data_IF_561238857686
#
_entry.id   IF_561238857686
#
_cell.length_a   1.000
_cell.length_b   1.000
_cell.length_c   1.000
_cell.angle_alpha   90.00
_cell.angle_beta   90.00
_cell.angle_gamma   90.00
#
_symmetry.space_group_name_H-M   'P 1'
#
loop_
_entity.id
_entity.type
_entity.pdbx_description
1 polymer ?
#
# COMPACT_ATOMS: atom_id res chain seq x y z
N UNK A 1 0.95 19.56 10.98
CA UNK A 1 0.77 20.16 9.42
C UNK A 1 -0.02 20.29 8.92
N UNK A 2 -0.54 21.05 8.05
CA UNK A 2 -2.12 20.96 7.45
C UNK A 2 -2.33 21.72 5.94
N UNK A 3 -2.86 20.76 5.40
CA UNK A 3 -3.26 21.35 3.55
C UNK A 3 -5.18 22.10 3.57
N UNK A 4 -4.86 23.35 3.35
CA UNK A 4 -6.64 23.72 2.67
C UNK A 4 -7.13 23.53 1.34
N UNK A 5 -7.15 22.97 1.28
CA UNK A 5 -7.27 22.07 -0.67
C UNK A 5 -6.90 20.92 -0.61
N UNK A 6 -7.83 19.92 -1.55
CA UNK A 6 -7.13 18.74 -1.61
C UNK A 6 -5.99 18.63 -2.45
N UNK A 7 -5.55 17.44 -2.70
CA UNK A 7 -4.21 16.67 -3.69
C UNK A 7 -4.57 17.02 -4.73
N UNK A 8 -3.64 16.73 -5.80
CA UNK A 8 -3.89 16.67 -7.16
C UNK A 8 -3.58 15.14 -7.68
N UNK A 9 -2.76 14.60 -6.85
CA UNK A 9 -1.82 13.03 -7.15
C UNK A 9 -1.34 13.28 -5.52
N UNK A 10 -0.94 12.01 -5.14
CA UNK A 10 0.01 11.06 -4.50
C UNK A 10 1.08 11.40 -3.75
N UNK A 11 1.27 12.27 -5.03
CA UNK A 11 2.93 13.20 -4.35
C UNK A 11 3.17 14.25 -3.53
N UNK A 12 1.56 15.01 -3.11
CA UNK A 12 1.17 15.46 -2.16
C UNK A 12 0.77 15.01 -0.99
N UNK A 13 0.83 13.89 -1.01
CA UNK A 13 0.47 12.67 0.03
C UNK A 13 1.01 12.98 1.58
N UNK A 14 0.10 13.07 2.87
CA UNK A 14 0.97 13.08 4.26
C UNK A 14 1.25 11.79 4.50
N UNK A 15 2.65 11.59 5.03
CA UNK A 15 2.79 10.33 5.62
C UNK A 15 2.39 9.80 6.59
N UNK A 16 1.75 8.88 7.10
CA UNK A 16 1.22 8.50 8.59
C UNK A 16 1.56 6.80 8.81
N UNK A 17 2.25 6.35 10.31
CA UNK A 17 2.55 4.93 9.90
C UNK A 17 3.09 4.81 11.53
N UNK A 18 3.02 3.93 11.94
CA UNK A 18 3.04 3.11 13.17
C UNK A 18 3.62 1.51 12.68
N UNK A 19 3.96 0.84 13.84
CA UNK A 19 4.40 -0.20 13.92
C UNK A 19 5.05 -0.42 12.95
N UNK A 20 5.34 -1.45 11.81
CA UNK A 20 5.88 -1.65 10.82
C UNK A 20 5.38 -1.28 9.61
N UNK A 21 3.73 -0.47 9.52
CA UNK A 21 3.37 0.01 8.35
C UNK A 21 3.66 1.29 8.35
N UNK A 22 3.19 1.18 6.64
CA UNK A 22 3.70 3.08 6.53
C UNK A 22 2.31 3.14 5.60
N UNK A 23 1.93 4.58 5.60
CA UNK A 23 1.29 4.96 4.86
C UNK A 23 1.71 6.51 4.25
N UNK A 24 0.93 6.66 2.91
CA UNK A 24 0.94 7.98 1.88
C UNK A 24 -0.79 8.43 2.11
N UNK A 25 -1.19 8.86 2.67
CA UNK A 25 -2.94 9.82 2.68
C UNK A 25 -2.96 10.81 2.16
N UNK A 26 -3.76 11.08 0.84
CA UNK A 26 -4.25 12.15 0.67
C UNK A 26 -5.77 12.06 0.24
N UNK A 27 -6.41 13.18 -0.03
CA UNK A 27 -7.64 13.79 -0.45
C UNK A 27 -7.62 14.35 -2.19
N UNK A 28 -8.62 13.46 -3.04
CA UNK A 28 -8.36 13.71 -4.17
C UNK A 28 -9.81 13.40 -5.08
N UNK A 29 -10.11 14.06 -5.55
CA UNK A 29 -11.91 14.39 -6.23
C UNK A 29 -12.91 13.99 -4.96
N UNK A 30 -12.73 14.39 -3.73
CA UNK A 30 -13.53 14.39 -2.65
C UNK A 30 -13.41 12.53 -1.96
N UNK A 31 -12.41 12.01 -2.43
CA UNK A 31 -12.17 10.54 -2.16
C UNK A 31 -11.15 10.63 -1.04
N UNK A 32 -11.05 10.06 0.19
CA UNK A 32 -9.63 9.74 0.81
C UNK A 32 -9.47 8.48 0.12
N UNK A 33 -8.10 8.45 -0.20
CA UNK A 33 -7.06 7.29 -0.45
C UNK A 33 -5.91 7.62 0.30
N UNK A 34 -5.76 6.14 0.37
CA UNK A 34 -4.19 6.09 0.85
C UNK A 34 -3.11 4.67 0.47
N UNK A 35 -1.66 5.05 0.08
CA UNK A 35 -1.42 3.49 0.02
C UNK A 35 -0.86 2.69 1.14
N UNK A 36 -0.77 1.69 1.12
CA UNK A 36 -0.36 0.86 2.21
C UNK A 36 1.46 -0.01 1.81
N UNK A 37 2.27 0.02 2.70
CA UNK A 37 3.45 -0.61 3.01
C UNK A 37 3.51 -1.22 3.78
N UNK A 38 4.48 -2.15 4.32
CA UNK A 38 4.69 -2.81 5.26
C UNK A 38 6.03 -3.61 5.20
N UNK A 39 6.60 -3.19 6.23
CA UNK A 39 8.37 -3.91 6.34
C UNK A 39 8.80 -5.16 6.09
N UNK A 40 9.43 -5.38 5.34
CA UNK A 40 9.90 -7.22 5.21
C UNK A 40 8.31 -7.56 4.00
N UNK A 41 7.95 -6.88 3.44
CA UNK A 41 7.11 -7.51 2.52
C UNK A 41 7.72 -7.42 1.35
N UNK A 42 8.10 -8.51 0.59
CA UNK A 42 9.06 -8.72 -1.01
C UNK A 42 7.74 -9.74 -1.90
N UNK A 43 7.98 -9.43 -3.12
CA UNK A 43 7.42 -10.71 -4.22
C UNK A 43 8.40 -11.46 -4.41
N UNK A 44 7.96 -12.46 -5.31
CA UNK A 44 8.95 -13.74 -5.95
C UNK A 44 10.46 -12.89 -6.64
N UNK A 45 9.88 -12.12 -6.61
CA UNK A 45 11.41 -10.83 -7.55
C UNK A 45 12.04 -10.12 -6.81
N UNK A 46 12.30 -10.03 -5.10
CA UNK A 46 12.62 -9.54 -4.43
C UNK A 46 12.12 -7.83 -4.40
N UNK A 47 10.97 -7.24 -4.64
CA UNK A 47 10.57 -6.17 -5.47
C UNK A 47 9.70 -5.71 -3.84
N UNK A 48 10.14 -4.90 -2.94
CA UNK A 48 9.25 -4.33 -2.00
C UNK A 48 7.88 -3.99 -2.27
N UNK A 49 7.29 -4.69 -1.89
CA UNK A 49 5.46 -4.55 -2.25
C UNK A 49 5.02 -2.69 -1.44
N UNK A 50 4.67 -2.49 -2.49
CA UNK A 50 3.22 -1.60 -1.40
C UNK A 50 1.95 -2.63 -1.69
N UNK A 51 1.29 -2.78 -0.44
CA UNK A 51 0.03 -3.57 -0.32
C UNK A 51 -0.84 -3.49 -1.11
N UNK A 52 -0.90 -1.99 -1.79
CA UNK A 52 -2.16 -1.67 -2.72
C UNK A 52 -2.33 -0.49 -2.11
N UNK A 53 -3.84 0.08 -2.91
CA UNK A 53 -4.79 1.88 -2.90
C UNK A 53 -5.54 1.50 -2.25
N UNK A 54 -5.97 2.11 -0.91
CA UNK A 54 -7.37 1.92 -0.09
C UNK A 54 -8.04 3.33 -1.13
N UNK A 55 -9.57 3.29 -1.17
CA UNK A 55 -10.01 4.43 -1.63
C UNK A 55 -11.29 4.58 -0.79
N UNK A 56 -11.68 5.83 -0.02
CA UNK A 56 -12.95 5.87 0.50
C UNK A 56 -13.49 6.84 0.00
N UNK A 57 -14.81 6.56 -0.16
CA UNK A 57 -15.70 7.24 -0.39
C UNK A 57 -16.56 7.63 0.11
N UNK A 58 -17.44 8.56 0.82
CA UNK A 58 -18.73 8.89 1.23
C UNK A 58 -19.63 9.45 0.49
N UNK A 59 -20.80 9.31 0.84
CA UNK A 59 -22.43 9.94 0.17
C UNK A 59 -22.92 10.29 1.31
N UNK A 60 -23.36 11.15 1.62
CA UNK A 60 -22.92 12.58 0.72
C UNK A 60 -20.85 12.93 0.51
N UNK A 61 -20.54 13.27 -0.34
CA UNK A 61 -18.85 13.32 -0.91
C UNK A 61 -18.48 14.41 0.25
N UNK A 62 -17.15 14.41 0.38
CA UNK A 62 -16.49 15.61 1.27
C UNK A 62 -16.77 16.62 0.40
N UNK A 63 -16.93 17.73 0.98
CA UNK A 63 -16.99 19.35 0.75
C UNK A 63 -15.55 19.34 0.58
N UNK A 64 -14.76 19.62 -0.70
CA UNK A 64 -13.85 20.13 -1.00
C UNK A 64 -13.45 21.30 -1.25
N UNK A 65 -14.48 22.08 -1.20
CA UNK A 65 -14.28 23.60 -1.59
C UNK A 65 -14.32 24.26 -0.68
N UNK A 66 -15.30 24.71 0.95
CA UNK A 66 -15.55 25.38 1.48
C UNK A 66 -14.56 25.04 2.38
N UNK A 67 -14.87 24.09 3.49
CA UNK A 67 -13.95 24.09 5.22
C UNK A 67 -13.36 22.59 5.00
N UNK A 68 -12.86 22.14 3.93
CA UNK A 68 -11.99 21.19 3.85
C UNK A 68 -10.44 21.63 4.56
N UNK A 69 -9.91 20.55 5.19
CA UNK A 69 -8.71 20.89 6.14
C UNK A 69 -8.14 19.21 6.15
N UNK A 70 -7.31 18.88 5.69
CA UNK A 70 -6.33 17.56 5.75
C UNK A 70 -5.03 18.09 7.08
N UNK A 71 -5.51 17.66 8.51
CA UNK A 71 -4.32 17.58 8.89
C UNK A 71 -3.53 16.52 9.77
N UNK A 72 -2.05 16.65 9.46
CA UNK A 72 -0.76 15.68 10.18
C UNK A 72 -1.12 16.03 11.87
N UNK A 73 -1.44 15.13 12.48
CA UNK A 73 -1.10 15.57 14.01
C UNK A 73 0.00 14.88 14.35
N UNK A 74 1.04 15.56 13.97
CA UNK A 74 2.92 15.08 13.91
C UNK A 74 3.00 14.15 15.60
N UNK A 75 2.37 14.70 16.76
CA UNK A 75 3.57 14.31 18.08
C UNK A 75 1.77 13.48 18.69
N UNK A 76 0.91 13.17 18.01
CA UNK A 76 -0.07 12.30 18.60
C UNK A 76 0.17 10.90 17.29
N UNK A 77 0.98 10.96 16.45
CA UNK A 77 0.68 9.84 15.44
C UNK A 77 -0.57 9.63 14.37
N UNK A 78 -1.12 10.78 14.35
CA UNK A 78 -2.78 10.57 13.81
C UNK A 78 -2.85 11.47 12.61
N UNK A 79 -3.95 11.49 11.72
CA UNK A 79 -4.31 12.21 10.61
C UNK A 79 -5.40 12.36 10.59
N UNK A 80 -5.98 13.88 10.42
CA UNK A 80 -7.66 13.92 10.19
C UNK A 80 -7.75 15.18 8.92
N UNK A 81 -9.24 14.39 7.74
CA UNK A 81 -9.30 15.15 7.38
C UNK A 81 -10.88 15.71 7.52
N UNK A 82 -11.32 17.03 7.47
CA UNK A 82 -12.69 17.50 7.79
C UNK A 82 -13.28 18.66 6.43
N UNK A 83 -14.39 18.75 6.39
CA UNK A 83 -15.43 19.35 5.63
C UNK A 83 -16.15 20.30 6.32
N UNK A 84 -16.14 20.56 7.85
CA UNK A 84 -16.72 21.13 8.89
C UNK A 84 -18.02 20.27 9.13
N UNK A 85 -18.77 19.55 8.42
CA UNK A 85 -19.69 18.58 8.82
C UNK A 85 -19.07 17.22 9.06
N UNK A 86 -18.02 16.47 8.00
CA UNK A 86 -17.66 15.08 8.43
C UNK A 86 -16.52 15.33 9.03
N UNK A 87 -15.68 14.43 9.58
CA UNK A 87 -14.43 14.09 10.00
C UNK A 87 -14.19 12.69 9.92
N UNK A 88 -13.21 12.33 9.21
CA UNK A 88 -12.11 11.54 9.20
C UNK A 88 -10.72 11.25 9.57
N UNK A 89 -10.61 10.39 10.76
CA UNK A 89 -9.95 10.28 11.49
C UNK A 89 -9.02 8.81 11.10
N UNK A 90 -7.61 9.06 10.78
CA UNK A 90 -6.92 7.48 10.31
C UNK A 90 -5.46 7.48 11.38
N UNK A 91 -4.97 6.40 11.43
CA UNK A 91 -3.77 6.24 12.06
C UNK A 91 -3.44 4.77 11.87
N UNK A 92 -2.15 4.94 12.40
CA UNK A 92 -1.83 3.37 12.32
C UNK A 92 -1.34 3.15 14.07
N UNK A 93 -1.77 1.55 14.35
CA UNK A 93 -2.12 0.93 15.91
C UNK A 93 -0.04 1.05 16.31
N UNK A 94 0.37 1.40 16.64
CA UNK A 94 1.50 0.97 17.41
C UNK A 94 2.28 0.05 17.79
N UNK A 95 1.26 -0.89 18.14
CA UNK A 95 1.32 -2.54 18.70
C UNK A 95 0.70 -3.16 18.18
N UNK A 96 0.24 -2.89 16.82
CA UNK A 96 -0.77 -3.94 15.96
C UNK A 96 -0.48 -3.43 14.46
N UNK A 97 0.16 -4.62 13.50
CA UNK A 97 0.11 -3.91 12.14
C UNK A 97 -1.16 -3.74 11.35
N UNK A 98 -2.33 -3.19 12.07
CA UNK A 98 -3.56 -2.12 11.70
C UNK A 98 -3.52 -0.84 11.52
N UNK A 99 -4.40 -0.69 10.31
CA UNK A 99 -4.82 0.75 9.95
C UNK A 99 -6.48 0.69 10.34
N UNK A 100 -6.42 2.24 10.96
CA UNK A 100 -7.80 2.49 11.59
C UNK A 100 -8.40 3.96 11.03
N UNK A 101 -9.49 3.78 10.87
CA UNK A 101 -10.31 4.73 9.72
C UNK A 101 -11.18 5.01 10.47
N UNK A 102 -12.12 5.77 11.40
CA UNK A 102 -12.89 6.36 11.85
C UNK A 102 -13.87 7.59 11.23
N UNK A 103 -14.96 7.13 11.15
CA UNK A 103 -16.02 8.47 10.10
C UNK A 103 -16.86 9.15 11.15
N UNK A 104 -16.94 10.34 11.65
CA UNK A 104 -17.94 11.04 11.90
C UNK A 104 -18.50 11.78 11.49
N UNK A 105 -20.14 11.88 10.85
CA UNK A 105 -20.93 13.48 10.58
C UNK A 105 -22.07 13.53 11.53
N UNK A 106 -22.71 14.60 11.66
CA UNK A 106 -23.85 15.43 11.82
C UNK A 106 -25.15 14.51 10.98
N UNK A 107 -24.75 14.14 10.14
CA UNK A 107 -26.02 13.26 9.35
C UNK A 107 -25.77 12.13 9.01
N UNK A 108 -26.35 11.39 8.86
CA UNK A 108 -26.11 9.91 8.37
C UNK A 108 -25.53 9.91 6.47
N UNK A 109 -24.49 8.67 6.53
CA UNK A 109 -23.55 8.71 5.70
C UNK A 109 -23.59 6.91 5.26
N UNK A 110 -23.24 6.95 4.08
CA UNK A 110 -22.77 5.43 3.42
C UNK A 110 -21.07 5.75 3.14
N UNK A 111 -20.15 4.96 3.56
CA UNK A 111 -19.17 4.83 3.46
C UNK A 111 -18.58 3.74 2.42
N UNK A 112 -17.89 3.98 1.95
CA UNK A 112 -17.77 2.35 1.05
C UNK A 112 -16.66 2.79 0.53
N UNK A 113 -15.33 1.46 0.98
CA UNK A 113 -14.05 0.97 0.81
C UNK A 113 -13.91 0.15 -0.06
N UNK A 114 -12.89 0.47 -0.84
CA UNK A 114 -12.01 -0.31 -2.59
C UNK A 114 -10.96 -0.34 -1.73
N UNK A 115 -10.43 -1.68 -2.44
CA UNK A 115 -9.07 -1.72 -2.33
C UNK A 115 -8.34 -1.74 -3.84
N UNK A 116 -7.45 -1.49 -4.27
CA UNK A 116 -6.74 -1.17 -5.70
C UNK A 116 -5.86 -1.91 -5.43
N UNK A 117 -5.34 -3.33 -5.85
CA UNK A 117 -4.19 -3.75 -6.38
C UNK A 117 -3.54 -3.50 -7.79
N UNK A 118 -2.37 -2.98 -7.87
CA UNK A 118 -1.04 -3.34 -9.08
C UNK A 118 -1.19 -5.03 -9.28
N UNK A 119 -1.35 -6.06 -8.60
CA UNK A 119 -1.05 -7.02 -8.96
C UNK A 119 -2.75 -8.11 -8.96
N UNK A 120 -3.22 -7.58 -10.11
CA UNK A 120 -4.37 -7.99 -10.13
C UNK A 120 -4.37 -9.13 -11.36
N UNK A 121 -3.60 -9.46 -12.36
CA UNK A 121 -2.94 -10.60 -12.75
C UNK A 121 -1.65 -10.53 -13.40
N UNK A 122 -1.30 -11.90 -13.72
CA UNK A 122 -0.03 -12.02 -14.19
C UNK A 122 0.46 -11.18 -15.39
N UNK A 123 2.27 -10.51 -14.99
CA UNK A 123 2.69 -9.91 -16.72
C UNK A 123 4.08 -10.11 -16.13
N UNK A 124 4.45 -9.69 -17.47
CA UNK A 124 6.52 -9.36 -17.40
C UNK A 124 6.56 -8.06 -17.11
N UNK A 125 7.83 -8.13 -16.31
CA UNK A 125 8.35 -6.73 -15.67
C UNK A 125 7.75 -5.43 -16.70
N UNK A 126 7.78 -4.40 -16.16
CA UNK A 126 7.49 -3.04 -16.95
C UNK A 126 8.99 -2.29 -17.17
N UNK A 127 8.89 -1.49 -18.17
CA UNK A 127 10.23 -0.64 -18.00
C UNK A 127 10.76 -0.05 -16.74
N UNK A 128 11.34 -0.04 -16.14
CA UNK A 128 12.04 0.83 -14.61
C UNK A 128 11.59 0.26 -13.51
N UNK A 129 10.43 -1.20 -13.67
CA UNK A 129 10.25 -1.94 -12.19
C UNK A 129 11.15 -2.47 -11.97
N UNK A 130 12.77 -2.74 -12.37
CA UNK A 130 13.98 -3.09 -11.78
C UNK A 130 14.71 -2.62 -11.17
N UNK A 131 13.79 -1.36 -11.19
CA UNK A 131 14.71 -0.36 -10.01
C UNK A 131 14.28 -0.86 -8.58
N UNK A 132 13.25 -1.18 -8.36
CA UNK A 132 12.45 -1.27 -7.65
C UNK A 132 13.24 -3.01 -6.63
N UNK A 133 14.01 -3.77 -7.84
CA UNK A 133 14.60 -5.22 -7.08
C UNK A 133 16.14 -4.58 -6.46
N UNK A 134 16.31 -5.71 -5.94
CA UNK A 134 18.16 -6.08 -5.77
C UNK A 134 18.67 -5.90 -6.86
N UNK A 135 18.28 -6.65 -8.22
CA UNK A 135 19.36 -6.37 -9.71
C UNK A 135 18.49 -5.27 -10.50
N UNK A 136 18.84 -4.13 -9.88
CA UNK A 136 18.74 -2.38 -10.48
C UNK A 136 19.37 -2.41 -12.37
N UNK A 137 20.03 -3.54 -12.32
CA UNK A 137 20.45 -2.87 -14.17
C UNK A 137 19.49 -4.22 -14.70
N UNK A 138 19.46 -5.58 -14.41
CA UNK A 138 19.24 -6.55 -15.53
C UNK A 138 18.68 -7.84 -14.57
N UNK A 139 17.35 -7.81 -14.63
CA UNK A 139 16.32 -8.95 -13.80
C UNK A 139 16.85 -10.05 -14.63
N UNK A 140 17.30 -11.25 -14.11
CA UNK A 140 17.43 -12.64 -14.96
C UNK A 140 16.34 -13.03 -15.67
N UNK A 141 16.66 -13.40 -17.04
CA UNK A 141 15.72 -13.99 -17.73
C UNK A 141 14.48 -14.88 -17.71
N UNK A 142 13.29 -14.25 -18.09
CA UNK A 142 12.01 -14.65 -17.17
C UNK A 142 11.53 -14.24 -16.06
N UNK A 143 12.04 -13.38 -15.57
CA UNK A 143 10.98 -12.49 -14.34
C UNK A 143 10.15 -12.04 -15.02
N UNK A 144 8.91 -12.24 -13.88
CA UNK A 144 7.80 -12.26 -13.94
C UNK A 144 6.97 -11.76 -12.23
N UNK A 145 5.79 -10.87 -12.99
CA UNK A 145 5.22 -11.04 -11.32
C UNK A 145 4.08 -11.40 -11.39
N UNK A 146 3.54 -12.12 -10.29
CA UNK A 146 2.20 -13.34 -10.62
C UNK A 146 1.31 -12.40 -9.94
N UNK A 147 -0.12 -12.51 -9.84
CA UNK A 147 -1.12 -11.50 -9.67
C UNK A 147 -1.65 -12.04 -7.93
N UNK A 148 -1.80 -11.33 -7.18
CA UNK A 148 -2.70 -11.57 -5.51
C UNK A 148 -4.06 -12.17 -5.69
N UNK A 149 -3.94 -13.08 -4.57
CA UNK A 149 -5.03 -13.47 -4.69
C UNK A 149 -6.40 -12.62 -3.81
N UNK A 150 -7.42 -13.18 -4.27
CA UNK A 150 -8.68 -12.51 -3.52
C UNK A 150 -9.34 -13.25 -3.02
N UNK A 151 -10.34 -12.96 -1.75
CA UNK A 151 -11.05 -13.51 -1.47
C UNK A 151 -12.19 -12.53 -0.95
N UNK A 152 -13.24 -12.82 -1.17
CA UNK A 152 -14.28 -11.57 -0.44
C UNK A 152 -14.86 -12.44 0.12
N UNK A 153 -15.51 -12.49 1.58
CA UNK A 153 -15.88 -13.22 2.16
C UNK A 153 -16.69 -12.62 3.16
N UNK A 154 -18.19 -12.21 3.73
CA UNK A 154 -18.98 -11.77 4.55
C UNK A 154 -19.16 -9.96 4.85
N UNK A 155 -18.72 -9.09 3.84
CA UNK A 155 -17.83 -7.86 4.07
C UNK A 155 -16.62 -7.91 4.52
N UNK A 156 -15.80 -8.84 4.67
CA UNK A 156 -14.31 -8.79 4.22
C UNK A 156 -13.93 -8.83 3.14
N UNK A 157 -12.36 -8.34 2.68
CA UNK A 157 -11.82 -8.59 2.08
C UNK A 157 -10.37 -9.23 2.68
N UNK A 158 -10.23 -10.85 2.43
CA UNK A 158 -8.56 -11.20 2.23
C UNK A 158 -7.89 -11.20 1.17
N UNK A 159 -6.55 -10.18 0.80
CA UNK A 159 -5.90 -10.50 -0.30
C UNK A 159 -4.75 -10.84 -0.01
N UNK A 160 -3.60 -11.81 -0.57
CA UNK A 160 -2.13 -11.59 -0.01
C UNK A 160 -1.48 -12.21 -1.81
N UNK A 161 -0.16 -12.48 -1.64
CA UNK A 161 0.60 -12.19 -2.30
C UNK A 161 1.23 -13.80 -1.65
N UNK A 162 1.23 -15.00 -2.86
CA UNK A 162 2.30 -16.46 -2.15
C UNK A 162 3.04 -16.37 -3.28
N UNK A 163 4.38 -16.38 -2.73
CA UNK A 163 5.67 -16.62 -3.37
C UNK A 163 5.33 -18.24 -3.85
N UNK A 164 5.87 -18.09 -5.12
CA UNK A 164 6.09 -19.32 -6.00
C UNK A 164 7.55 -20.24 -5.82
N UNK A 165 7.81 -21.83 -5.96
CA UNK A 165 8.75 -22.50 -6.10
C UNK A 165 9.88 -21.64 -6.62
N UNK A 166 9.76 -21.09 -7.60
CA UNK A 166 11.03 -20.39 -8.81
C UNK A 166 10.76 -18.78 -8.35
N UNK A 167 12.19 -18.40 -7.35
CA UNK A 167 12.38 -17.08 -7.08
C UNK A 167 13.51 -16.43 -7.74
N UNK A 168 13.00 -15.08 -7.68
CA UNK A 168 14.70 -14.69 -8.56
C UNK A 168 15.73 -14.95 -7.19
N UNK A 169 15.73 -15.37 -6.05
CA UNK A 169 17.04 -16.08 -5.37
C UNK A 169 17.96 -17.25 -6.19
N UNK A 170 17.16 -18.18 -6.30
CA UNK A 170 16.86 -19.55 -7.44
C UNK A 170 17.73 -19.17 -8.56
N UNK A 171 17.29 -18.37 -9.21
CA UNK A 171 17.47 -17.74 -10.90
C UNK A 171 18.94 -17.07 -10.31
N UNK A 172 18.91 -16.07 -9.37
CA UNK A 172 20.12 -15.72 -9.06
C UNK A 172 21.32 -16.44 -8.95
N UNK A 173 21.32 -17.54 -7.85
CA UNK A 173 22.12 -18.75 -7.08
C UNK A 173 22.37 -19.22 -8.01
N UNK A 174 21.95 -19.37 -9.78
CA UNK A 174 22.09 -20.14 -10.26
C UNK A 174 22.97 -19.70 -11.58
N UNK A 175 22.68 -18.34 -11.70
CA UNK A 175 23.18 -17.04 -13.06
C UNK A 175 24.97 -17.25 -12.57
N UNK A 176 24.85 -17.11 -11.15
CA UNK A 176 26.22 -16.33 -10.30
C UNK A 176 26.88 -18.04 -10.53
N UNK A 177 26.31 -19.01 -10.58
CA UNK A 177 26.74 -20.38 -10.46
C UNK A 177 27.34 -20.38 -8.74
N UNK A 178 26.24 -20.41 -7.98
CA UNK A 178 26.61 -20.38 -6.42
C UNK A 178 25.85 -21.88 -6.09
N UNK A 179 24.88 -22.77 -6.94
CA UNK A 179 24.06 -23.96 -6.85
C UNK A 179 25.10 -24.56 -5.37
N UNK A 180 26.42 -25.00 -5.48
CA UNK A 180 27.09 -25.58 -4.35
C UNK A 180 26.77 -25.08 -3.07
N UNK A 181 26.89 -24.21 -2.99
CA UNK A 181 25.85 -23.17 -1.85
C UNK A 181 24.97 -22.53 -1.59
N UNK A 182 23.97 -23.15 -2.24
CA UNK A 182 22.57 -22.49 -2.05
C UNK A 182 22.53 -22.91 -1.21
N UNK A 183 22.16 -23.96 -0.37
CA UNK A 183 22.16 -23.94 1.08
C UNK A 183 22.46 -23.35 2.48
N UNK A 184 23.66 -22.64 2.08
CA UNK A 184 24.32 -21.80 3.15
C UNK A 184 24.00 -19.88 2.95
N UNK A 185 22.81 -20.24 1.71
CA UNK A 185 23.08 -18.63 0.99
C UNK A 185 21.37 -18.39 1.90
N UNK A 186 21.03 -17.32 2.12
CA UNK A 186 19.54 -16.86 3.32
C UNK A 186 19.09 -16.41 1.86
N UNK A 187 17.55 -16.74 1.89
CA UNK A 187 16.76 -16.58 0.81
C UNK A 187 15.85 -15.37 1.74
N UNK A 188 16.49 -14.17 1.22
CA UNK A 188 14.96 -13.36 1.69
C UNK A 188 13.81 -13.31 1.68
N UNK A 189 13.20 -13.87 0.32
CA UNK A 189 11.54 -13.82 -0.24
C UNK A 189 11.01 -14.73 0.58
N UNK A 190 11.93 -15.72 0.87
CA UNK A 190 10.71 -16.67 1.62
C UNK A 190 10.60 -18.32 0.41
N UNK A 191 10.29 -19.24 0.61
CA UNK A 191 9.93 -20.41 -0.53
C UNK A 191 9.60 -21.48 0.60
#
# INVERSE_FOLDING_TARGET
YFWTSPSHNSMESMPCGGHDIGLNVWVENSDLLFYVSRSGVFDENNAMLKLGRFRIRLTPLLDTAGSFRQTLHVNDGYMTVTDGQKKITLWVDVFKPVVHVEIESGAPLVAECDYESWRYKDRNYRKGESMQMSYKFKAPAGTFTHHDEFIPENGQLTFYHQNTDSTIFDATVSEQRLLPLRDKLYNPIGG
#
